data_IF_668526273232
#
_entry.id   IF_668526273232
#
_cell.length_a   1.000
_cell.length_b   1.000
_cell.length_c   1.000
_cell.angle_alpha   90.00
_cell.angle_beta   90.00
_cell.angle_gamma   90.00
#
_symmetry.space_group_name_H-M   'P 1'
#
loop_
_entity.id
_entity.type
_entity.pdbx_description
1 polymer ?
#
# COMPACT_ATOMS: atom_id res chain seq x y z
N UNK A 1 -49.70 4.38 -23.13
CA UNK A 1 -48.81 4.29 -24.22
C UNK A 1 -47.40 4.50 -23.47
N UNK A 2 -47.05 5.97 -23.12
CA UNK A 2 -45.89 6.70 -22.81
C UNK A 2 -45.47 5.83 -21.85
N UNK A 3 -46.25 5.11 -20.84
CA UNK A 3 -45.97 4.83 -19.59
C UNK A 3 -44.62 3.58 -20.08
N UNK A 4 -44.67 3.16 -21.12
CA UNK A 4 -43.47 2.13 -20.72
C UNK A 4 -42.04 2.94 -20.48
N UNK A 5 -41.94 4.26 -21.01
CA UNK A 5 -40.70 5.25 -20.79
C UNK A 5 -40.33 4.76 -19.59
N UNK A 6 -41.68 4.67 -18.52
CA UNK A 6 -41.09 4.87 -16.88
C UNK A 6 -40.67 3.77 -16.36
N UNK A 7 -40.87 2.67 -16.57
CA UNK A 7 -40.46 1.27 -16.81
C UNK A 7 -38.63 1.48 -16.92
N UNK A 8 -38.55 1.74 -18.45
CA UNK A 8 -36.86 1.57 -18.51
C UNK A 8 -36.24 2.84 -17.24
N UNK A 9 -36.63 4.03 -16.79
CA UNK A 9 -35.90 4.59 -15.91
C UNK A 9 -35.96 3.77 -14.40
N UNK A 10 -37.02 3.03 -14.31
CA UNK A 10 -36.74 2.48 -13.07
C UNK A 10 -35.60 0.94 -13.15
N UNK A 11 -35.54 0.88 -14.48
CA UNK A 11 -34.71 -0.45 -14.43
C UNK A 11 -33.16 0.36 -14.54
N UNK A 12 -32.92 1.71 -14.61
CA UNK A 12 -31.82 2.03 -14.86
C UNK A 12 -31.74 2.05 -12.76
N UNK A 13 -32.05 2.72 -12.20
CA UNK A 13 -31.86 2.56 -10.76
C UNK A 13 -31.39 1.27 -10.66
N UNK A 14 -31.88 0.30 -10.82
CA UNK A 14 -31.82 -1.18 -10.64
C UNK A 14 -30.13 -1.38 -10.73
N UNK A 15 -29.91 -0.81 -12.16
CA UNK A 15 -28.67 -1.15 -12.40
C UNK A 15 -27.75 -0.26 -11.19
N UNK A 16 -28.05 1.11 -11.02
CA UNK A 16 -27.25 1.63 -9.89
C UNK A 16 -26.81 1.08 -8.98
N UNK A 17 -27.68 0.04 -8.10
CA UNK A 17 -27.79 -0.51 -7.09
C UNK A 17 -26.77 -1.43 -7.46
N UNK A 18 -26.86 -2.04 -8.11
CA UNK A 18 -25.48 -2.91 -8.41
C UNK A 18 -24.21 -2.93 -8.26
N UNK A 19 -23.87 -1.03 -8.74
CA UNK A 19 -22.45 -0.98 -8.63
C UNK A 19 -22.15 -0.89 -7.04
N UNK A 20 -23.17 -0.52 -6.18
CA UNK A 20 -22.90 -0.01 -4.86
C UNK A 20 -21.98 -1.37 -4.38
N UNK A 21 -22.63 -2.82 -4.62
CA UNK A 21 -22.24 -4.15 -4.70
C UNK A 21 -20.96 -4.21 -4.52
N UNK A 22 -20.21 -3.42 -5.93
CA UNK A 22 -18.86 -3.92 -5.98
C UNK A 22 -17.81 -3.38 -5.42
N UNK A 23 -18.32 -1.63 -4.47
CA UNK A 23 -17.33 -1.08 -4.07
C UNK A 23 -17.30 -1.44 -2.74
N UNK A 24 -17.99 -2.52 -2.26
CA UNK A 24 -17.52 -2.68 -1.49
C UNK A 24 -16.52 -3.91 -1.01
N UNK A 25 -16.59 -4.78 -2.39
CA UNK A 25 -15.85 -5.42 -2.08
C UNK A 25 -14.10 -5.52 -2.20
N UNK A 26 -13.77 -5.01 -3.33
CA UNK A 26 -12.24 -4.26 -3.03
C UNK A 26 -11.91 -3.34 -2.04
N UNK A 27 -12.47 -3.24 -1.07
CA UNK A 27 -11.82 -2.55 -0.25
C UNK A 27 -10.72 -3.56 0.87
N UNK A 28 -11.27 -4.29 1.21
CA UNK A 28 -9.78 -4.75 1.99
C UNK A 28 -8.69 -5.93 1.82
N UNK A 29 -9.54 -7.01 0.81
CA UNK A 29 -8.95 -7.91 0.72
C UNK A 29 -7.53 -7.84 -0.14
N UNK A 30 -7.73 -7.04 -0.85
CA UNK A 30 -6.33 -6.94 -1.49
C UNK A 30 -5.47 -5.64 -1.08
N UNK A 31 -5.33 -5.16 -0.26
CA UNK A 31 -4.52 -4.15 0.48
C UNK A 31 -3.16 -4.64 0.70
N UNK A 32 -1.97 -4.60 -0.09
CA UNK A 32 -0.93 -5.64 0.44
C UNK A 32 -0.55 -4.80 0.87
N UNK A 33 -0.29 -5.97 2.20
CA UNK A 33 0.64 -5.84 3.76
C UNK A 33 2.17 -5.50 3.06
N UNK A 34 2.60 -4.04 3.64
CA UNK A 34 3.91 -3.86 3.30
C UNK A 34 4.92 -5.34 4.53
N UNK A 35 4.10 -5.73 5.20
CA UNK A 35 5.72 -6.68 6.12
C UNK A 35 4.60 -8.23 5.01
N UNK A 36 5.82 -8.93 4.79
CA UNK A 36 5.34 -10.42 4.40
C UNK A 36 5.49 -10.10 2.89
N UNK A 37 5.77 -9.46 1.87
CA UNK A 37 5.63 -8.92 0.67
C UNK A 37 7.44 -9.34 0.23
N UNK A 38 7.58 -10.28 -0.69
CA UNK A 38 9.37 -10.51 -1.30
C UNK A 38 9.26 -8.96 -1.96
N UNK A 39 10.92 -8.70 -2.16
CA UNK A 39 11.61 -7.43 -2.36
C UNK A 39 10.90 -7.46 -4.16
N UNK A 40 10.67 -7.82 -4.68
CA UNK A 40 10.21 -7.61 -5.91
C UNK A 40 8.90 -7.16 -6.10
N UNK A 41 8.07 -7.62 -5.36
CA UNK A 41 6.45 -6.86 -4.98
C UNK A 41 7.03 -5.38 -4.54
N UNK A 42 7.53 -5.57 -3.34
CA UNK A 42 8.26 -3.86 -2.90
C UNK A 42 8.96 -3.05 -3.57
N UNK A 43 9.64 -3.72 -4.69
CA UNK A 43 10.01 -2.37 -5.42
C UNK A 43 9.28 -2.29 -6.65
N UNK A 44 8.12 -3.24 -6.85
CA UNK A 44 7.30 -2.81 -8.06
C UNK A 44 6.20 -1.56 -7.15
N UNK A 45 5.61 -1.96 -5.97
CA UNK A 45 4.83 -1.28 -5.02
C UNK A 45 5.02 0.05 -5.29
N UNK A 46 6.67 0.64 -4.74
CA UNK A 46 7.56 1.88 -4.83
C UNK A 46 7.07 2.33 -6.10
N UNK A 47 7.52 1.81 -7.08
CA UNK A 47 7.67 2.29 -8.66
C UNK A 47 6.71 2.62 -9.34
N UNK A 48 5.51 1.89 -8.75
CA UNK A 48 4.26 2.64 -8.95
C UNK A 48 3.17 3.19 -8.23
N UNK A 49 4.39 4.17 -6.81
CA UNK A 49 3.49 4.83 -6.03
C UNK A 49 2.42 3.95 -5.16
N UNK A 50 2.12 2.79 -4.95
CA UNK A 50 1.28 2.35 -4.54
C UNK A 50 1.65 2.24 -3.23
N UNK A 51 3.07 2.59 -2.62
CA UNK A 51 3.23 2.41 -1.52
C UNK A 51 4.09 3.42 -1.33
N UNK A 52 4.82 4.31 -0.31
CA UNK A 52 5.56 4.84 0.17
C UNK A 52 6.80 4.08 0.78
N UNK A 53 8.06 4.69 0.56
CA UNK A 53 9.40 3.95 1.48
C UNK A 53 9.14 4.35 2.87
N UNK A 54 8.33 5.49 3.16
CA UNK A 54 8.29 5.36 4.76
C UNK A 54 7.05 4.39 5.21
N UNK A 55 5.89 3.98 4.56
CA UNK A 55 5.09 2.87 5.07
C UNK A 55 5.98 1.50 5.10
N UNK A 56 7.24 1.50 4.15
CA UNK A 56 7.06 0.52 4.26
C UNK A 56 8.10 0.03 5.49
N UNK A 57 9.05 1.05 5.86
CA UNK A 57 9.85 1.51 6.86
C UNK A 57 8.83 1.19 8.44
N UNK A 58 7.79 1.48 8.09
CA UNK A 58 7.02 1.99 9.31
C UNK A 58 6.49 0.28 9.83
N UNK A 59 6.26 -0.39 8.86
CA UNK A 59 5.40 -1.48 9.24
C UNK A 59 6.50 -2.89 9.42
N UNK A 60 7.87 -2.48 8.67
CA UNK A 60 8.93 -3.46 9.15
C UNK A 60 9.26 -2.65 10.86
N UNK A 61 9.39 -1.64 11.09
CA UNK A 61 9.96 -0.98 12.58
C UNK A 61 8.33 -2.02 13.44
N UNK A 62 7.27 -1.65 13.04
CA UNK A 62 6.64 -2.26 14.07
C UNK A 62 6.36 -3.92 14.03
N UNK A 63 6.99 -4.53 13.30
CA UNK A 63 7.07 -6.19 13.29
C UNK A 63 8.60 -6.40 13.99
N UNK A 64 9.24 -5.51 13.69
CA UNK A 64 10.60 -5.83 14.50
C UNK A 64 10.12 -5.62 16.24
N UNK A 65 9.36 -4.30 16.60
CA UNK A 65 9.17 -3.83 17.77
C UNK A 65 8.12 -5.58 18.33
N UNK A 66 7.38 -5.75 17.58
CA UNK A 66 6.24 -6.89 17.93
C UNK A 66 6.84 -8.44 18.28
N UNK A 67 8.28 -8.27 17.14
CA UNK A 67 9.00 -9.77 17.22
C UNK A 67 10.36 -10.05 17.53
N UNK A 68 10.80 -8.59 17.95
CA UNK A 68 12.33 -8.80 18.50
C UNK A 68 12.50 -9.39 19.91
N UNK A 69 11.40 -8.92 21.06
CA UNK A 69 11.34 -9.14 22.48
C UNK A 69 11.34 -10.65 22.70
N UNK A 70 10.76 -11.23 21.29
CA UNK A 70 11.10 -13.18 21.37
C UNK A 70 12.02 -13.60 20.63
N UNK A 71 12.55 -12.98 19.73
CA UNK A 71 13.43 -13.51 18.54
C UNK A 71 15.20 -13.09 18.81
N UNK A 72 15.29 -11.69 19.18
CA UNK A 72 16.18 -11.15 19.55
C UNK A 72 16.80 -10.82 18.40
N UNK A 73 16.04 -10.60 17.09
CA UNK A 73 16.96 -10.59 15.60
C UNK A 73 17.72 -9.31 15.89
N UNK A 74 17.35 -8.61 16.07
CA UNK A 74 18.05 -7.29 16.13
C UNK A 74 18.70 -6.75 17.60
N UNK A 75 19.65 -6.17 17.32
CA UNK A 75 20.77 -5.79 18.67
C UNK A 75 20.03 -4.68 18.79
N UNK A 76 20.49 -3.38 17.46
CA UNK A 76 20.38 -2.53 17.44
C UNK A 76 19.02 -2.08 16.50
N UNK A 77 18.41 -1.14 16.96
CA UNK A 77 17.10 -0.18 15.92
C UNK A 77 17.26 0.90 15.65
N UNK A 78 17.67 1.51 15.00
CA UNK A 78 17.70 2.90 14.45
C UNK A 78 17.04 3.44 13.88
N UNK A 79 15.46 3.84 14.66
CA UNK A 79 14.35 4.26 14.26
C UNK A 79 14.10 5.05 13.50
N UNK A 80 14.49 6.34 14.06
CA UNK A 80 14.64 7.89 13.65
C UNK A 80 15.24 7.63 11.97
N UNK A 81 16.61 7.14 12.38
CA UNK A 81 17.51 7.10 10.82
C UNK A 81 17.01 6.40 10.04
N UNK A 82 16.06 5.77 9.99
CA UNK A 82 15.39 4.83 9.21
C UNK A 82 14.24 5.88 8.88
N UNK A 83 13.31 6.68 9.14
CA UNK A 83 12.59 7.45 9.37
C UNK A 83 13.02 8.44 8.34
N UNK A 84 13.95 8.79 8.46
CA UNK A 84 14.76 9.98 7.84
C UNK A 84 14.95 9.67 6.58
N UNK A 85 15.77 8.16 6.51
CA UNK A 85 16.35 8.03 4.93
C UNK A 85 14.92 7.39 4.31
N UNK A 86 13.67 7.20 4.75
CA UNK A 86 12.94 6.51 4.33
C UNK A 86 11.91 8.09 3.80
N UNK A 87 12.53 8.95 4.14
CA UNK A 87 11.38 9.88 3.68
C UNK A 87 12.42 10.77 2.76
N UNK A 88 13.69 10.78 2.79
CA UNK A 88 15.06 11.31 1.94
C UNK A 88 14.05 10.31 0.28
N UNK A 89 13.84 9.04 0.30
CA UNK A 89 13.79 8.04 -0.74
C UNK A 89 13.10 8.51 -1.11
N UNK A 90 11.77 8.61 -0.64
CA UNK A 90 10.22 9.37 -0.90
C UNK A 90 10.63 10.21 -2.19
N UNK A 91 11.23 11.61 -1.38
CA UNK A 91 11.58 12.78 -2.03
C UNK A 91 12.12 12.74 -3.85
N UNK A 92 13.48 12.03 -3.18
CA UNK A 92 14.05 11.57 -4.23
C UNK A 92 13.13 10.96 -5.68
N UNK A 93 12.16 9.99 -4.86
CA UNK A 93 11.14 9.01 -6.07
C UNK A 93 10.34 10.31 -6.86
N UNK A 94 9.75 11.24 -5.70
CA UNK A 94 8.71 11.69 -6.25
C UNK A 94 9.64 13.45 -7.40
N UNK A 95 10.47 13.14 -7.26
CA UNK A 95 11.77 13.94 -8.38
C UNK A 95 11.81 12.99 -9.58
N UNK A 96 11.76 11.68 -9.50
CA UNK A 96 12.34 10.54 -10.63
C UNK A 96 13.24 10.02 -10.04
N UNK A 97 14.39 10.85 -9.13
CA UNK A 97 15.34 10.30 -8.68
C UNK A 97 15.33 8.88 -8.42
N UNK A 98 15.60 7.68 -8.78
CA UNK A 98 16.03 5.98 -8.70
C UNK A 98 16.87 6.04 -8.36
N UNK A 99 17.68 5.20 -6.84
CA UNK A 99 19.07 4.80 -7.17
C UNK A 99 19.50 3.41 -7.74
N UNK A 100 18.14 2.43 -8.00
CA UNK A 100 18.45 1.34 -8.10
C UNK A 100 16.93 0.55 -7.73
N UNK A 101 17.19 -0.49 -7.96
CA UNK A 101 16.32 -1.25 -7.95
C UNK A 101 15.43 -1.40 -6.22
N UNK A 102 16.49 -1.33 -5.49
CA UNK A 102 16.03 -1.34 -4.32
C UNK A 102 16.13 -0.18 -3.60
N UNK A 103 15.94 1.08 -4.50
CA UNK A 103 15.61 2.54 -3.63
C UNK A 103 14.37 2.49 -2.86
N UNK A 104 14.67 2.54 -1.83
CA UNK A 104 13.15 3.11 -1.10
C UNK A 104 12.98 1.80 -0.09
N UNK A 105 13.80 0.46 -0.57
CA UNK A 105 13.34 -0.64 0.26
C UNK A 105 14.04 -0.51 1.93
N UNK A 106 13.61 -0.93 2.70
CA UNK A 106 14.58 -1.10 4.35
C UNK A 106 15.11 -2.16 4.11
N UNK A 107 16.12 -1.87 4.94
CA UNK A 107 17.33 -3.55 4.90
C UNK A 107 18.08 -3.43 6.31
N UNK A 108 18.00 -4.19 6.96
CA UNK A 108 18.51 -4.58 8.56
C UNK A 108 19.91 -4.83 8.29
#
# INVERSE_FOLDING_TARGET
>A
MTTHSHNRRTFLVAGASAMIGLALRPVNAQSPRPAGMTLAQASALLRRKAVSSLELTRACLERIATYNPSLNAFITVTMEGALAAARQMDAESRRGNWRGPLHGIPLG
#
